data_IF_968287894828
#
_entry.id   IF_968287894828
#
_cell.length_a   1.000
_cell.length_b   1.000
_cell.length_c   1.000
_cell.angle_alpha   90.00
_cell.angle_beta   90.00
_cell.angle_gamma   90.00
#
_symmetry.space_group_name_H-M   'P 1'
#
loop_
_entity.id
_entity.type
_entity.pdbx_description
1 polymer ?
#
# COMPACT_ATOMS: atom_id res chain seq x y z
N UNK A 1 8.53 7.65 1.70
CA UNK A 1 7.60 7.24 0.47
C UNK A 1 6.47 8.19 -0.61
N UNK A 2 5.46 8.71 0.26
CA UNK A 2 4.49 9.63 0.06
C UNK A 2 4.55 10.97 -0.70
N UNK A 3 5.67 11.66 -0.02
CA UNK A 3 6.48 12.64 -0.89
C UNK A 3 7.15 12.43 -2.19
N UNK A 4 7.64 11.25 -1.97
CA UNK A 4 8.58 10.79 -3.44
C UNK A 4 7.17 10.74 -4.48
N UNK A 5 5.79 9.47 -4.07
CA UNK A 5 4.89 9.36 -4.68
C UNK A 5 4.17 10.74 -5.36
N UNK A 6 4.50 11.75 -4.51
CA UNK A 6 3.53 12.68 -4.73
C UNK A 6 4.98 14.05 -5.69
N UNK A 7 5.98 14.03 -5.41
CA UNK A 7 6.60 14.58 -6.69
C UNK A 7 7.01 14.45 -7.91
N UNK A 8 6.81 12.48 -8.06
CA UNK A 8 6.72 12.07 -9.33
C UNK A 8 5.17 12.52 -9.77
N UNK A 9 4.31 12.62 -9.50
CA UNK A 9 2.89 12.89 -9.89
C UNK A 9 3.24 14.27 -10.67
N UNK A 10 3.66 15.35 -9.66
CA UNK A 10 3.84 16.77 -10.14
C UNK A 10 4.91 17.48 -10.74
N UNK A 11 5.91 16.78 -10.58
CA UNK A 11 7.24 17.33 -10.66
C UNK A 11 7.99 16.13 -11.27
N UNK A 12 8.61 15.10 -11.24
CA UNK A 12 9.11 14.17 -12.18
C UNK A 12 8.14 13.69 -13.60
N UNK A 13 7.01 12.99 -14.20
CA UNK A 13 6.57 12.51 -14.66
C UNK A 13 5.80 14.11 -15.75
N UNK A 14 5.89 15.18 -15.07
CA UNK A 14 5.40 16.54 -15.69
C UNK A 14 6.91 16.93 -16.89
N UNK A 15 8.20 16.45 -16.18
CA UNK A 15 8.77 16.82 -16.77
C UNK A 15 9.46 15.98 -17.90
N UNK A 16 9.03 14.58 -17.39
CA UNK A 16 9.53 13.60 -18.61
C UNK A 16 8.30 13.79 -19.95
N UNK A 17 7.15 14.14 -19.79
CA UNK A 17 5.86 14.95 -20.59
C UNK A 17 6.15 15.60 -21.21
N UNK A 18 7.12 16.64 -20.64
CA UNK A 18 7.75 18.34 -21.21
C UNK A 18 6.47 18.98 -20.86
N UNK A 19 5.36 19.30 -20.19
CA UNK A 19 4.67 19.92 -19.53
C UNK A 19 4.13 19.94 -18.44
N UNK A 20 4.15 21.00 -17.77
CA UNK A 20 3.43 21.23 -16.14
C UNK A 20 2.04 20.86 -16.13
N UNK A 21 1.17 20.83 -17.31
CA UNK A 21 0.21 20.33 -17.36
C UNK A 21 -0.43 18.94 -17.40
N UNK A 22 0.29 17.83 -17.36
CA UNK A 22 0.34 16.51 -16.70
C UNK A 22 0.42 16.65 -15.44
N UNK A 23 0.44 17.26 -14.30
CA UNK A 23 0.17 17.14 -12.96
C UNK A 23 -1.22 17.48 -12.88
N UNK A 24 -1.27 16.97 -11.68
CA UNK A 24 -2.81 16.79 -11.55
C UNK A 24 -3.53 17.76 -10.71
N UNK A 25 -4.56 18.57 -10.65
CA UNK A 25 -5.25 19.43 -10.26
C UNK A 25 -5.32 19.24 -8.94
N UNK A 26 -4.89 20.60 -7.79
CA UNK A 26 -5.76 20.52 -6.18
C UNK A 26 -6.51 20.70 -5.98
N UNK A 27 -7.84 19.86 -6.04
CA UNK A 27 -9.25 19.91 -5.98
C UNK A 27 -9.33 18.79 -5.38
N UNK A 28 -11.03 18.62 -4.43
CA UNK A 28 -11.08 17.49 -3.74
C UNK A 28 -11.92 16.48 -5.24
N UNK A 29 -12.26 17.02 -5.77
CA UNK A 29 -12.92 16.24 -7.51
C UNK A 29 -12.64 16.54 -8.52
N UNK A 30 -11.72 17.19 -8.55
CA UNK A 30 -10.68 18.07 -10.02
C UNK A 30 -10.02 16.84 -9.79
N UNK A 31 -9.14 16.06 -8.58
CA UNK A 31 -8.03 15.34 -8.94
C UNK A 31 -9.04 13.58 -9.45
N UNK A 32 -9.61 13.63 -9.10
CA UNK A 32 -10.80 12.69 -9.39
C UNK A 32 -10.65 12.64 -11.00
N UNK A 33 -11.00 13.37 -11.55
CA UNK A 33 -11.19 13.46 -13.05
C UNK A 33 -10.50 13.11 -13.63
N UNK A 34 -8.54 14.07 -13.24
CA UNK A 34 -7.60 13.58 -13.82
C UNK A 34 -7.33 12.34 -13.70
N UNK A 35 -7.69 11.47 -12.59
CA UNK A 35 -6.89 9.81 -12.05
C UNK A 35 -7.89 9.78 -13.69
N UNK A 36 -9.26 9.73 -13.37
CA UNK A 36 -10.30 9.06 -14.47
C UNK A 36 -9.40 9.46 -15.82
N UNK A 37 -8.90 10.20 -16.26
CA UNK A 37 -9.16 10.95 -17.49
C UNK A 37 -7.55 10.29 -18.02
N UNK A 38 -6.37 9.90 -16.97
CA UNK A 38 -4.99 9.90 -16.91
C UNK A 38 -5.16 8.46 -17.04
N UNK A 39 -6.32 7.46 -16.74
CA UNK A 39 -6.05 6.09 -16.89
C UNK A 39 -6.55 5.69 -17.89
N UNK A 40 -7.96 5.88 -18.18
CA UNK A 40 -8.41 6.22 -19.98
C UNK A 40 -7.58 6.58 -20.33
N UNK A 41 -6.43 7.35 -20.66
CA UNK A 41 -5.74 7.23 -21.86
C UNK A 41 -5.03 6.63 -22.12
N UNK A 42 -4.62 5.50 -21.51
CA UNK A 42 -4.27 4.22 -21.36
C UNK A 42 -5.03 3.11 -21.56
N UNK A 43 -6.28 3.36 -22.27
CA UNK A 43 -7.08 2.11 -22.41
C UNK A 43 -7.40 1.91 -20.68
N UNK A 44 -7.18 0.81 -20.39
CA UNK A 44 -7.23 0.05 -19.38
C UNK A 44 -6.24 0.44 -18.42
N UNK A 45 -6.12 0.51 -17.47
CA UNK A 45 -4.84 0.99 -15.98
C UNK A 45 -4.47 -0.03 -15.26
N UNK A 46 -6.11 -0.87 -15.09
CA UNK A 46 -5.55 -1.67 -14.61
C UNK A 46 -4.71 -3.32 -15.01
N UNK A 47 -4.60 -2.83 -16.60
CA UNK A 47 -3.24 -3.64 -17.14
C UNK A 47 -1.70 -3.26 -17.07
N UNK A 48 -1.42 -2.17 -16.63
CA UNK A 48 -0.43 -1.88 -15.94
C UNK A 48 0.31 -2.53 -14.96
N UNK A 49 1.34 -3.40 -15.25
CA UNK A 49 2.06 -4.33 -14.05
C UNK A 49 2.64 -3.53 -12.86
N UNK A 50 3.11 -2.89 -13.08
CA UNK A 50 3.86 -2.04 -11.79
C UNK A 50 2.49 -1.59 -11.12
N UNK A 51 0.94 -1.48 -11.37
CA UNK A 51 0.18 -0.41 -10.69
C UNK A 51 -0.66 -1.82 -10.34
N UNK A 52 -0.76 -3.07 -10.66
CA UNK A 52 -0.90 -4.21 -10.32
C UNK A 52 -0.51 -4.10 -8.97
N UNK A 53 1.14 -4.64 -9.14
CA UNK A 53 2.13 -4.63 -7.82
C UNK A 53 1.88 -3.83 -6.90
N UNK A 54 1.20 -2.30 -7.05
CA UNK A 54 1.36 -1.39 -6.14
C UNK A 54 -0.28 -2.01 -5.38
N UNK A 55 -1.18 -2.13 -6.39
CA UNK A 55 -2.27 -2.74 -5.72
C UNK A 55 -2.57 -3.34 -4.83
N UNK A 56 -1.23 -4.52 -5.42
CA UNK A 56 -1.35 -6.11 -4.56
C UNK A 56 -0.73 -5.16 -3.23
N UNK A 57 0.22 -4.90 -2.77
CA UNK A 57 1.03 -4.15 -1.87
C UNK A 57 0.09 -3.39 -0.88
N UNK A 58 -0.99 -2.62 -1.30
CA UNK A 58 -2.09 -1.55 -0.90
C UNK A 58 -2.80 -2.80 -0.07
N UNK A 59 -3.35 -3.66 -0.99
CA UNK A 59 -4.64 -4.76 -0.47
C UNK A 59 -3.80 -6.18 1.22
N UNK A 60 -2.46 -6.66 0.84
CA UNK A 60 -1.83 -6.69 1.69
C UNK A 60 -1.19 -5.79 2.88
N UNK A 61 -1.28 -4.90 2.73
CA UNK A 61 -0.92 -3.73 3.69
C UNK A 61 -2.15 -3.78 4.51
N UNK A 62 -3.23 -3.90 4.14
CA UNK A 62 -4.66 -3.65 4.84
C UNK A 62 -4.89 -4.90 5.93
N UNK A 63 -4.94 -6.48 4.99
CA UNK A 63 -4.93 -7.20 5.31
C UNK A 63 -4.09 -7.58 6.46
N UNK A 64 -2.38 -7.11 6.16
CA UNK A 64 -1.53 -7.41 7.54
C UNK A 64 -1.45 -6.53 8.78
N UNK A 65 -2.32 -4.96 8.17
CA UNK A 65 -2.76 -3.88 9.57
C UNK A 65 -4.03 -4.98 10.03
N UNK A 66 -4.87 -5.55 9.73
CA UNK A 66 -6.21 -5.68 10.47
C UNK A 66 -5.82 -6.79 11.23
N UNK A 67 -5.10 -7.71 10.52
CA UNK A 67 -4.56 -9.06 10.93
C UNK A 67 -3.42 -8.76 12.67
N UNK A 68 -3.04 -7.90 12.73
CA UNK A 68 -2.25 -7.61 13.70
C UNK A 68 -2.48 -7.03 14.15
N UNK A 69 -3.35 -6.09 14.26
CA UNK A 69 -4.21 -5.32 14.93
C UNK A 69 -5.11 -6.04 16.12
N UNK A 70 -5.86 -6.76 15.47
CA UNK A 70 -6.54 -7.49 15.89
C UNK A 70 -6.15 -9.21 16.63
N UNK A 71 -5.10 -9.52 16.46
CA UNK A 71 -3.88 -10.27 17.28
C UNK A 71 -3.78 -9.29 18.70
N UNK A 72 -2.88 -8.02 18.51
CA UNK A 72 -2.62 -7.95 19.70
C UNK A 72 -4.08 -7.07 20.28
N UNK A 73 -5.04 -7.02 19.66
CA UNK A 73 -5.97 -6.66 20.71
C UNK A 73 -6.79 -7.92 21.15
N UNK A 74 -7.19 -9.40 20.66
CA UNK A 74 -7.17 -10.68 21.36
C UNK A 74 -6.39 -11.01 22.52
N UNK A 75 -5.12 -10.82 22.22
CA UNK A 75 -4.07 -11.29 23.12
C UNK A 75 -4.45 -10.38 24.72
N UNK A 76 -4.46 -8.88 24.50
CA UNK A 76 -4.50 -8.00 25.51
C UNK A 76 -5.65 -8.02 25.72
N UNK A 77 -7.12 -8.38 25.19
CA UNK A 77 -8.77 -8.36 25.75
C UNK A 77 -8.94 -9.85 25.78
N UNK A 78 -8.70 -11.11 26.54
CA UNK A 78 -8.89 -12.34 26.18
C UNK A 78 -10.69 -12.45 26.85
N UNK A 79 -10.93 -13.38 26.73
CA UNK A 79 -12.01 -13.74 27.64
C UNK A 79 -12.58 -13.31 28.84
N UNK A 80 -13.58 -13.24 29.53
CA UNK A 80 -14.00 -12.52 30.50
C UNK A 80 -13.96 -12.92 32.09
N UNK A 81 -12.52 -13.06 32.51
CA UNK A 81 -12.05 -14.00 33.81
C UNK A 81 -10.53 -14.80 33.20
N UNK A 82 -10.24 -14.20 32.33
CA UNK A 82 -8.86 -15.01 31.65
C UNK A 82 -7.78 -14.11 31.56
N UNK A 83 -6.61 -14.54 32.11
CA UNK A 83 -5.59 -13.15 32.40
C UNK A 83 -4.84 -13.19 30.82
N UNK A 84 -4.37 -12.39 30.39
CA UNK A 84 -3.86 -11.37 29.23
C UNK A 84 -2.69 -12.73 29.03
N UNK A 85 -2.95 -12.60 27.44
CA UNK A 85 -2.01 -13.82 27.05
C UNK A 85 -0.50 -13.03 26.32
N UNK A 86 0.41 -13.80 26.20
CA UNK A 86 1.92 -13.40 26.21
C UNK A 86 2.42 -13.61 24.59
N UNK A 87 3.53 -12.99 24.23
CA UNK A 87 3.66 -13.41 22.84
C UNK A 87 3.85 -14.81 22.41
N UNK A 88 3.83 -16.26 23.38
CA UNK A 88 4.10 -17.06 22.77
C UNK A 88 2.67 -17.31 22.33
N UNK A 89 1.79 -17.37 22.77
CA UNK A 89 0.54 -17.03 22.54
C UNK A 89 -0.43 -16.53 20.94
N UNK A 90 0.40 -15.43 20.98
CA UNK A 90 0.35 -14.68 19.66
C UNK A 90 1.20 -14.77 18.22
N UNK A 91 2.27 -15.91 18.62
CA UNK A 91 2.83 -16.63 17.68
C UNK A 91 2.31 -18.45 17.85
N UNK A 92 1.77 -19.05 19.12
CA UNK A 92 1.28 -20.16 18.59
C UNK A 92 -0.60 -20.33 17.33
N UNK A 93 -1.40 -18.66 17.80
CA UNK A 93 -2.17 -18.46 17.29
C UNK A 93 -2.17 -18.70 15.26
N UNK A 94 -1.04 -18.11 14.85
CA UNK A 94 -0.42 -17.98 13.55
C UNK A 94 0.15 -19.36 12.95
N UNK A 95 1.05 -19.99 14.28
CA UNK A 95 1.56 -21.11 13.64
C UNK A 95 0.20 -22.25 13.82
N UNK A 96 -0.56 -22.08 14.48
CA UNK A 96 -1.85 -23.03 14.02
C UNK A 96 -2.99 -22.97 13.34
N UNK A 97 -2.57 -21.37 12.61
CA UNK A 97 -3.51 -21.29 11.49
C UNK A 97 -3.42 -21.33 10.48
N UNK A 98 -1.76 -20.85 10.01
CA UNK A 98 -1.57 -20.93 8.79
C UNK A 98 0.29 -21.84 8.47
N UNK A 99 0.56 -22.29 9.48
CA UNK A 99 1.46 -23.03 9.87
C UNK A 99 3.05 -21.90 10.44
N UNK A 100 2.44 -21.19 10.41
CA UNK A 100 3.73 -19.89 10.36
C UNK A 100 3.29 -18.60 11.00
N UNK A 101 4.60 -17.97 12.17
CA UNK A 101 4.36 -16.88 12.49
C UNK A 101 5.70 -16.16 12.32
N UNK A 102 5.43 -14.94 12.20
CA UNK A 102 6.22 -13.81 11.39
C UNK A 102 6.93 -13.17 12.47
N UNK A 103 6.50 -13.32 14.05
CA UNK A 103 6.78 -12.74 15.25
C UNK A 103 6.96 -11.21 15.30
N UNK A 104 6.54 -10.67 16.48
CA UNK A 104 6.20 -9.60 17.05
C UNK A 104 7.13 -8.68 16.58
N UNK A 105 8.51 -8.54 16.43
CA UNK A 105 9.30 -7.32 15.81
C UNK A 105 8.79 -7.70 14.24
N UNK A 106 9.09 -9.21 13.84
CA UNK A 106 8.81 -9.25 11.70
C UNK A 106 7.50 -8.67 11.61
N UNK A 107 6.75 -8.69 12.47
CA UNK A 107 5.36 -8.30 11.56
C UNK A 107 5.40 -6.27 11.21
N UNK A 108 6.34 -5.77 12.52
CA UNK A 108 6.22 -3.93 12.26
C UNK A 108 7.06 -4.16 10.98
N UNK A 109 8.12 -4.74 10.86
CA UNK A 109 9.44 -4.54 9.72
C UNK A 109 8.54 -4.95 8.21
N UNK A 110 8.06 -6.07 8.41
CA UNK A 110 6.91 -6.56 7.05
C UNK A 110 5.84 -5.67 6.82
N UNK A 111 5.17 -4.47 8.09
CA UNK A 111 4.06 -3.61 7.76
C UNK A 111 4.54 -2.74 7.11
N UNK A 112 5.57 -2.00 7.59
CA UNK A 112 6.84 -1.13 6.92
C UNK A 112 7.25 -1.32 4.96
N UNK A 113 7.63 -2.20 5.00
CA UNK A 113 8.00 -2.84 3.33
C UNK A 113 6.89 -2.91 3.10
N UNK A 114 5.72 -3.52 3.52
CA UNK A 114 4.51 -3.43 2.43
C UNK A 114 4.36 -2.03 2.31
N UNK A 115 4.14 -0.99 3.44
CA UNK A 115 3.30 -0.20 3.31
C UNK A 115 4.18 0.74 2.16
N UNK A 116 5.63 0.62 2.72
CA UNK A 116 6.46 1.42 1.35
C UNK A 116 6.69 1.19 0.14
N UNK A 117 6.47 -0.35 -0.30
CA UNK A 117 6.56 -0.87 -1.20
C UNK A 117 5.13 -0.40 -2.16
N UNK A 118 3.86 -0.24 -1.23
CA UNK A 118 2.81 0.29 -1.95
C UNK A 118 3.11 1.64 -2.96
N UNK A 119 3.29 2.85 -1.99
CA UNK A 119 3.53 4.01 -2.47
C UNK A 119 4.90 3.85 -3.89
N UNK A 120 6.05 3.33 -3.78
CA UNK A 120 7.17 3.17 -4.35
C UNK A 120 6.13 2.51 -5.88
N UNK A 121 5.35 1.74 -5.94
CA UNK A 121 5.02 0.94 -6.94
C UNK A 121 4.27 1.66 -7.84
N UNK A 122 3.61 2.60 -7.17
CA UNK A 122 2.32 3.55 -7.37
C UNK A 122 3.26 4.95 -8.18
N UNK A 123 4.36 5.04 -7.69
CA UNK A 123 5.23 6.12 -8.25
C UNK A 123 5.60 5.48 -9.64
N UNK A 124 6.07 3.96 -9.53
CA UNK A 124 7.00 3.59 -10.73
C UNK A 124 5.87 3.23 -11.92
N UNK A 125 4.90 2.83 -11.58
CA UNK A 125 3.43 3.61 -12.35
C UNK A 125 2.97 4.46 -13.23
N UNK A 126 3.21 5.10 -12.46
CA UNK A 126 2.85 6.96 -13.27
C UNK A 126 3.45 7.23 -14.11
N UNK A 127 5.19 7.10 -13.50
CA UNK A 127 6.31 7.81 -14.14
C UNK A 127 6.53 6.94 -15.18
N UNK A 128 6.64 5.74 -15.45
CA UNK A 128 6.69 5.06 -16.68
C UNK A 128 5.22 5.27 -18.19
N UNK A 129 4.05 5.11 -17.36
CA UNK A 129 2.72 5.56 -17.96
C UNK A 129 2.78 7.11 -18.63
N UNK A 130 3.59 7.32 -20.07
CA UNK A 130 3.32 8.32 -21.00
C UNK A 130 4.95 8.31 -21.84
N UNK A 131 5.97 8.31 -20.49
CA UNK A 131 7.39 8.74 -20.93
C UNK A 131 7.86 7.13 -21.72
N UNK A 132 7.54 6.26 -21.43
CA UNK A 132 7.83 4.73 -21.74
C UNK A 132 7.19 3.85 -22.60
N UNK A 133 5.84 4.31 -22.04
CA UNK A 133 4.22 3.06 -22.56
C UNK A 133 3.14 3.93 -22.26
#
# INVERSE_FOLDING_TARGET
VAIFAYVTLVIFRPLLMGAWGHGFPYGIFSHLDWVSNTGYAYLHFHYNPAHMLAVTFFFTTTLALALHGGLILSAANPEKGEEMKTPDHEDTFFRDFIGYSVGTLGIHRVGLLLALNAGFWSAICIIISGPVW
#
